data_IF_102855509490
#
_entry.id   IF_102855509490
#
_cell.length_a   1.000
_cell.length_b   1.000
_cell.length_c   1.000
_cell.angle_alpha   90.00
_cell.angle_beta   90.00
_cell.angle_gamma   90.00
#
_symmetry.space_group_name_H-M   'P 1'
#
loop_
_entity.id
_entity.type
_entity.pdbx_description
1 polymer ?
#
# COMPACT_ATOMS: atom_id res chain seq x y z
N UNK A 1 89.25 4.34 36.01
CA UNK A 1 89.06 3.39 36.53
C UNK A 1 88.20 2.88 36.51
N UNK A 2 87.21 1.45 35.82
CA UNK A 2 86.53 0.46 36.53
C UNK A 2 84.82 1.23 36.50
N UNK A 3 83.82 0.80 35.19
CA UNK A 3 82.74 0.27 35.20
C UNK A 3 82.87 -1.38 36.42
N UNK A 4 81.37 -1.77 36.14
CA UNK A 4 80.08 -2.07 35.35
C UNK A 4 79.33 -1.90 35.65
N UNK A 5 78.19 -2.32 35.16
CA UNK A 5 77.55 -3.30 34.59
C UNK A 5 76.37 -3.09 33.27
N UNK A 6 76.43 -3.03 32.29
CA UNK A 6 76.04 -3.91 31.23
C UNK A 6 74.61 -4.68 31.43
N UNK A 7 73.44 -4.65 30.39
CA UNK A 7 72.92 -3.99 29.01
C UNK A 7 72.04 -4.83 28.28
N UNK A 8 71.12 -4.21 27.76
CA UNK A 8 71.10 -4.72 26.25
C UNK A 8 70.12 -3.88 25.41
N UNK A 9 71.13 -3.43 24.21
CA UNK A 9 71.16 -2.92 23.06
C UNK A 9 70.71 -4.72 21.77
N UNK A 10 70.16 -4.74 20.78
CA UNK A 10 69.62 -3.43 19.86
C UNK A 10 68.64 -4.47 18.58
N UNK A 11 67.82 -3.90 18.06
CA UNK A 11 68.47 -2.80 16.54
C UNK A 11 67.18 -2.89 15.63
N UNK A 12 66.57 -1.62 14.39
CA UNK A 12 67.72 -1.38 13.39
C UNK A 12 67.63 -2.53 12.17
N UNK A 13 67.33 -2.21 11.07
CA UNK A 13 67.35 -0.98 10.63
C UNK A 13 66.56 -0.88 8.91
N UNK A 14 66.38 0.18 8.47
CA UNK A 14 66.01 0.65 7.07
C UNK A 14 65.46 -0.32 5.96
N UNK A 15 65.39 0.57 4.78
CA UNK A 15 64.71 1.93 4.57
C UNK A 15 63.93 2.12 3.06
N UNK A 16 63.38 3.05 2.74
CA UNK A 16 62.95 3.60 1.37
C UNK A 16 62.24 2.83 0.50
N UNK A 17 61.56 3.88 -0.50
CA UNK A 17 60.74 4.23 -1.54
C UNK A 17 61.60 4.54 -2.88
N UNK A 18 61.11 4.27 -3.97
CA UNK A 18 59.65 4.10 -4.68
C UNK A 18 59.88 3.50 -6.15
N UNK A 19 58.86 3.22 -6.37
CA UNK A 19 58.87 2.31 -8.01
C UNK A 19 57.63 2.40 -8.61
N UNK A 20 57.69 2.04 -10.32
CA UNK A 20 56.33 1.73 -11.17
C UNK A 20 56.58 0.92 -12.33
N UNK A 21 55.51 0.53 -13.03
CA UNK A 21 55.17 -0.04 -14.08
C UNK A 21 55.67 -1.95 -14.25
N UNK A 22 55.27 -2.23 -14.82
CA UNK A 22 53.91 -2.84 -15.71
C UNK A 22 54.20 -4.08 -16.29
N UNK A 23 53.18 -4.36 -17.12
CA UNK A 23 53.24 -5.93 -17.96
C UNK A 23 53.17 -7.22 -17.30
N UNK A 24 52.81 -8.09 -17.74
CA UNK A 24 51.77 -8.70 -18.91
C UNK A 24 52.45 -10.34 -19.48
N UNK A 25 50.97 -11.13 -18.83
CA UNK A 25 50.74 -12.51 -19.97
C UNK A 25 50.29 -13.12 -18.56
N UNK A 26 49.41 -14.41 -19.29
CA UNK A 26 48.86 -14.92 -20.08
C UNK A 26 47.77 -15.89 -20.16
N UNK A 27 47.45 -16.64 -21.16
CA UNK A 27 46.26 -17.64 -20.75
C UNK A 27 45.05 -17.40 -19.32
N UNK A 28 43.94 -17.29 -20.09
CA UNK A 28 42.63 -17.72 -20.84
C UNK A 28 41.85 -19.26 -20.72
N UNK A 29 40.63 -19.54 -20.19
CA UNK A 29 39.80 -20.17 -21.27
C UNK A 29 38.47 -19.69 -20.51
N UNK A 30 37.86 -19.42 -21.18
CA UNK A 30 36.22 -19.89 -21.49
C UNK A 30 35.21 -18.58 -20.30
N UNK A 31 34.82 -17.82 -20.95
CA UNK A 31 33.00 -18.12 -21.60
C UNK A 31 32.21 -18.46 -20.69
N UNK A 32 30.73 -17.79 -20.70
CA UNK A 32 29.68 -16.73 -21.91
C UNK A 32 29.15 -16.11 -20.77
N UNK A 33 29.16 -15.03 -21.57
CA UNK A 33 28.16 -14.04 -22.06
C UNK A 33 27.09 -13.73 -21.76
N UNK A 34 26.49 -11.84 -21.38
CA UNK A 34 25.64 -11.58 -21.94
C UNK A 34 26.00 -10.01 -21.64
N UNK A 35 26.41 -9.19 -22.40
CA UNK A 35 26.21 -7.99 -22.57
C UNK A 35 25.17 -6.62 -23.27
N UNK A 36 24.93 -5.80 -23.15
CA UNK A 36 23.66 -4.96 -23.31
C UNK A 36 24.32 -3.56 -23.90
N UNK A 37 23.78 -2.47 -24.68
CA UNK A 37 23.53 -1.40 -25.14
C UNK A 37 24.45 -0.76 -25.97
N UNK A 38 23.76 -1.33 -27.44
CA UNK A 38 23.38 -0.17 -28.19
C UNK A 38 24.08 1.01 -28.62
N UNK A 39 24.12 1.67 -29.96
CA UNK A 39 23.99 2.73 -30.63
C UNK A 39 25.77 3.42 -31.32
N UNK A 40 25.80 4.39 -32.19
CA UNK A 40 25.79 4.94 -33.38
C UNK A 40 26.05 5.54 -34.61
N UNK A 41 25.68 6.23 -35.04
CA UNK A 41 26.43 5.93 -36.79
C UNK A 41 26.87 5.38 -38.11
N UNK A 42 27.13 5.16 -39.13
CA UNK A 42 27.06 6.61 -40.35
C UNK A 42 27.89 7.18 -40.77
N UNK A 43 28.52 7.32 -42.27
CA UNK A 43 28.07 6.72 -43.54
C UNK A 43 28.86 6.08 -44.29
N UNK A 44 29.48 5.97 -45.46
CA UNK A 44 28.78 6.78 -46.46
C UNK A 44 29.38 6.99 -47.91
N UNK A 45 28.70 7.14 -48.96
CA UNK A 45 29.03 6.87 -50.81
C UNK A 45 29.75 6.40 -51.56
N UNK A 46 29.04 5.91 -52.63
CA UNK A 46 29.73 5.63 -53.62
C UNK A 46 28.77 5.22 -54.85
N UNK A 47 28.72 5.95 -55.87
CA UNK A 47 27.84 6.06 -57.30
C UNK A 47 28.02 6.10 -58.62
N UNK A 48 27.48 6.05 -59.84
CA UNK A 48 26.24 5.07 -59.56
C UNK A 48 26.95 3.84 -61.10
N UNK A 49 25.53 2.94 -61.55
CA UNK A 49 24.90 2.85 -62.93
C UNK A 49 23.56 2.16 -63.70
N UNK A 50 23.20 2.28 -65.04
CA UNK A 50 21.79 2.31 -64.94
C UNK A 50 21.69 1.39 -65.98
N UNK A 51 20.48 0.29 -65.48
CA UNK A 51 19.28 0.23 -66.38
C UNK A 51 18.05 -1.08 -66.06
N UNK A 52 16.58 -0.64 -66.73
CA UNK A 52 15.73 -1.92 -65.83
C UNK A 52 15.59 -2.24 -67.19
N UNK A 53 14.76 -3.56 -66.85
CA UNK A 53 13.55 -3.64 -67.40
C UNK A 53 12.72 -4.85 -66.41
N UNK A 54 11.51 -4.18 -66.36
CA UNK A 54 10.17 -5.46 -66.48
C UNK A 54 10.42 -6.58 -66.33
N UNK A 55 9.51 -7.36 -65.18
CA UNK A 55 8.41 -8.23 -65.25
C UNK A 55 7.41 -8.05 -64.11
N UNK A 56 6.23 -8.46 -64.20
CA UNK A 56 4.70 -7.93 -63.38
C UNK A 56 4.30 -9.23 -62.77
N UNK A 57 4.16 -9.06 -61.58
CA UNK A 57 3.52 -9.93 -60.74
C UNK A 57 2.57 -9.36 -59.39
N UNK A 58 2.98 -8.38 -58.86
CA UNK A 58 1.93 -7.75 -57.88
C UNK A 58 0.74 -7.21 -58.11
N UNK A 59 0.36 -6.88 -59.18
CA UNK A 59 -0.79 -6.92 -59.42
C UNK A 59 -1.68 -7.45 -58.75
N UNK A 60 -1.94 -8.71 -59.35
CA UNK A 60 -3.31 -9.70 -59.57
C UNK A 60 -3.88 -9.81 -57.84
N UNK A 61 -3.19 -9.75 -56.70
CA UNK A 61 -3.16 -10.06 -55.38
C UNK A 61 -4.67 -9.23 -54.94
N UNK A 62 -4.56 -7.94 -55.29
CA UNK A 62 -5.55 -6.37 -54.88
C UNK A 62 -7.14 -6.85 -55.74
N UNK A 63 -7.06 -7.44 -57.09
CA UNK A 63 -7.93 -7.96 -57.95
C UNK A 63 -8.70 -8.67 -57.20
N UNK A 64 -8.05 -9.80 -56.29
CA UNK A 64 -8.81 -10.65 -56.38
C UNK A 64 -9.90 -10.83 -54.88
N UNK A 65 -9.96 -9.17 -54.18
CA UNK A 65 -10.87 -9.27 -53.12
C UNK A 65 -12.14 -8.49 -53.41
N UNK A 66 -12.28 -7.71 -54.66
CA UNK A 66 -13.07 -6.96 -55.18
C UNK A 66 -14.27 -7.16 -55.66
N UNK A 67 -14.70 -8.76 -56.08
CA UNK A 67 -16.12 -9.43 -56.35
C UNK A 67 -16.65 -10.53 -55.93
N UNK A 68 -17.85 -10.17 -54.75
CA UNK A 68 -18.37 -10.82 -54.90
C UNK A 68 -19.11 -10.42 -53.28
N UNK A 69 -19.94 -9.12 -53.57
CA UNK A 69 -20.91 -9.00 -51.78
C UNK A 69 -22.23 -9.79 -52.70
N UNK A 70 -22.77 -10.69 -52.42
CA UNK A 70 -24.09 -11.37 -52.55
C UNK A 70 -24.90 -10.97 -51.53
N UNK A 71 -26.38 -10.45 -51.95
CA UNK A 71 -27.13 -10.21 -51.22
C UNK A 71 -27.48 -11.07 -49.94
N UNK A 72 -27.49 -11.08 -48.85
CA UNK A 72 -28.41 -12.21 -47.97
C UNK A 72 -28.71 -11.41 -46.80
N UNK A 73 -30.03 -11.17 -46.31
CA UNK A 73 -29.85 -10.76 -45.36
C UNK A 73 -29.79 -11.50 -43.91
N UNK A 74 -29.34 -11.23 -43.28
CA UNK A 74 -29.33 -11.27 -41.65
C UNK A 74 -29.51 -10.37 -40.51
N UNK A 75 -30.06 -9.33 -40.50
CA UNK A 75 -30.02 -8.33 -39.05
C UNK A 75 -30.68 -9.21 -38.00
N UNK A 76 -30.04 -9.34 -37.05
CA UNK A 76 -30.78 -9.95 -36.00
C UNK A 76 -30.93 -9.07 -34.80
N UNK A 77 -32.11 -8.29 -35.90
CA UNK A 77 -32.82 -7.73 -33.92
C UNK A 77 -33.53 -8.45 -32.98
N UNK A 78 -33.33 -9.39 -32.47
CA UNK A 78 -33.82 -10.07 -31.27
C UNK A 78 -33.35 -8.89 -29.94
N UNK A 79 -34.46 -8.10 -29.57
CA UNK A 79 -35.80 -8.58 -29.66
C UNK A 79 -36.71 -7.04 -29.57
N UNK A 80 -37.75 -7.45 -30.16
CA UNK A 80 -38.94 -6.35 -30.16
C UNK A 80 -38.91 -6.23 -28.31
N UNK A 81 -39.82 -5.04 -27.89
CA UNK A 81 -40.26 -4.20 -26.78
C UNK A 81 -41.92 -5.24 -26.52
N UNK A 82 -42.11 -5.96 -26.83
CA UNK A 82 -43.81 -6.68 -26.98
C UNK A 82 -43.93 -7.96 -25.54
N UNK A 83 -43.56 -7.48 -24.80
CA UNK A 83 -44.50 -8.13 -23.42
C UNK A 83 -45.49 -7.10 -22.77
N UNK A 84 -46.75 -7.25 -22.62
CA UNK A 84 -48.27 -6.53 -22.61
C UNK A 84 -48.20 -6.44 -21.08
N UNK A 85 -49.07 -5.24 -20.48
CA UNK A 85 -48.78 -5.08 -19.15
C UNK A 85 -49.84 -6.22 -18.36
N UNK A 86 -48.33 -7.17 -18.11
CA UNK A 86 -49.08 -8.45 -17.11
C UNK A 86 -48.99 -7.86 -15.45
N UNK A 87 -50.06 -7.84 -14.78
CA UNK A 87 -49.44 -7.31 -13.55
C UNK A 87 -49.55 -9.06 -12.47
N UNK A 88 -48.51 -9.46 -12.93
CA UNK A 88 -48.68 -10.57 -12.20
C UNK A 88 -47.32 -10.21 -10.45
N UNK A 89 -48.45 -10.28 -9.56
CA UNK A 89 -47.47 -10.30 -8.15
C UNK A 89 -46.74 -11.28 -7.89
N UNK A 90 -45.34 -11.41 -8.70
CA UNK A 90 -44.05 -11.67 -7.81
C UNK A 90 -43.56 -11.15 -6.84
N UNK A 91 -43.40 -12.41 -5.39
CA UNK A 91 -42.84 -11.59 -4.33
C UNK A 91 -41.57 -11.16 -4.38
N UNK A 92 -41.41 -10.02 -4.00
CA UNK A 92 -39.83 -9.23 -3.85
C UNK A 92 -39.50 -9.76 -2.51
N UNK A 93 -39.13 -11.10 -2.67
CA UNK A 93 -37.99 -11.89 -2.40
C UNK A 93 -36.25 -11.90 -2.29
N UNK A 94 -35.87 -11.07 -3.28
CA UNK A 94 -34.82 -10.35 -3.75
C UNK A 94 -34.44 -9.06 -3.22
N UNK A 95 -35.13 -8.86 -1.68
CA UNK A 95 -34.47 -8.20 -0.45
C UNK A 95 -32.94 -8.10 -0.19
N UNK A 96 -31.74 -7.46 -0.36
CA UNK A 96 -30.63 -7.64 -1.06
C UNK A 96 -30.39 -7.53 0.83
N UNK A 97 -30.63 -8.86 1.75
CA UNK A 97 -29.86 -8.85 2.79
C UNK A 97 -28.83 -7.83 3.44
N UNK A 98 -29.00 -6.81 4.06
CA UNK A 98 -27.76 -6.17 4.47
C UNK A 98 -27.23 -6.77 5.09
N UNK A 99 -25.40 -7.13 4.39
CA UNK A 99 -24.85 -7.93 4.82
C UNK A 99 -24.72 -7.81 6.42
N UNK A 100 -24.43 -8.84 7.50
CA UNK A 100 -24.68 -8.73 8.75
C UNK A 100 -23.87 -7.88 9.21
N UNK A 101 -24.26 -6.79 10.32
CA UNK A 101 -23.81 -5.57 10.86
C UNK A 101 -22.15 -6.33 11.81
N UNK A 102 -21.89 -6.98 11.32
CA UNK A 102 -20.95 -7.72 12.62
C UNK A 102 -19.40 -7.22 12.50
N UNK A 103 -18.83 -6.38 12.03
CA UNK A 103 -17.87 -5.54 11.92
C UNK A 103 -17.75 -4.77 13.50
N UNK A 104 -18.95 -3.87 13.76
CA UNK A 104 -18.79 -3.82 15.26
C UNK A 104 -18.17 -4.64 16.60
N UNK A 105 -18.58 -5.92 16.13
CA UNK A 105 -18.57 -6.95 17.43
C UNK A 105 -17.02 -7.34 17.22
N UNK A 106 -16.76 -7.47 15.82
CA UNK A 106 -15.37 -7.85 15.50
C UNK A 106 -13.95 -6.77 16.38
N UNK A 107 -14.78 -5.97 16.25
CA UNK A 107 -13.86 -4.68 16.65
C UNK A 107 -13.74 -4.41 17.81
N UNK A 108 -15.18 -4.25 18.37
CA UNK A 108 -15.26 -4.22 19.90
C UNK A 108 -14.31 -5.82 20.53
N UNK A 109 -14.69 -6.66 20.27
CA UNK A 109 -13.51 -8.04 20.67
C UNK A 109 -11.85 -7.36 20.62
N UNK A 110 -11.71 -7.14 19.83
CA UNK A 110 -10.37 -6.74 19.27
C UNK A 110 -10.03 -5.28 20.89
N UNK A 111 -10.71 -4.78 21.16
CA UNK A 111 -10.33 -3.92 21.84
C UNK A 111 -10.52 -3.87 23.26
N UNK A 112 -11.33 -5.26 23.55
CA UNK A 112 -11.38 -6.05 24.74
C UNK A 112 -10.11 -6.72 25.03
N UNK A 113 -9.70 -7.51 24.00
CA UNK A 113 -7.94 -8.48 23.70
C UNK A 113 -7.16 -7.15 23.95
N UNK A 114 -7.14 -6.43 23.68
CA UNK A 114 -5.82 -5.27 23.35
C UNK A 114 -5.70 -4.77 24.88
N UNK A 115 -7.36 -4.29 25.52
CA UNK A 115 -7.25 -4.01 26.94
C UNK A 115 -6.49 -4.77 28.23
N UNK A 116 -7.22 -6.30 27.68
CA UNK A 116 -6.63 -7.31 28.49
C UNK A 116 -5.25 -7.80 28.16
N UNK A 117 -4.65 -7.49 27.05
CA UNK A 117 -3.20 -7.78 26.92
C UNK A 117 -2.18 -6.61 27.56
N UNK A 118 -2.85 -5.09 27.64
CA UNK A 118 -2.10 -4.09 28.18
C UNK A 118 -2.05 -4.69 29.44
N UNK A 119 -3.32 -5.03 30.44
CA UNK A 119 -3.48 -5.19 31.62
C UNK A 119 -2.07 -6.29 32.20
N UNK A 120 -2.47 -7.42 31.73
CA UNK A 120 -1.67 -8.54 31.94
C UNK A 120 0.10 -8.08 31.80
N UNK A 121 0.02 -7.49 30.75
CA UNK A 121 1.65 -6.86 30.67
C UNK A 121 1.78 -5.70 32.26
N UNK A 122 1.10 -4.83 32.20
CA UNK A 122 1.14 -3.79 33.53
C UNK A 122 1.22 -4.40 35.18
N UNK A 123 0.57 -5.37 34.87
CA UNK A 123 0.50 -6.65 36.00
C UNK A 123 1.78 -7.59 36.16
N UNK A 124 2.45 -8.08 35.11
CA UNK A 124 3.68 -8.51 35.28
C UNK A 124 4.83 -7.34 35.44
N UNK A 125 4.87 -6.29 34.92
CA UNK A 125 5.89 -5.39 34.98
C UNK A 125 6.09 -5.13 36.59
N UNK A 126 4.51 -5.17 37.96
CA UNK A 126 4.20 -4.47 38.38
C UNK A 126 5.01 -5.36 39.57
N UNK A 127 4.62 -6.59 39.79
CA UNK A 127 5.18 -8.17 40.34
C UNK A 127 6.67 -7.88 39.92
N UNK A 128 7.31 -8.11 38.92
CA UNK A 128 8.52 -8.43 38.49
C UNK A 128 9.49 -7.46 37.96
N UNK A 129 8.94 -6.41 37.65
CA UNK A 129 9.63 -4.97 37.44
C UNK A 129 10.47 -4.39 38.14
N UNK A 130 12.10 -4.27 38.40
CA UNK A 130 12.69 -3.81 38.42
C UNK A 130 12.73 -2.98 37.01
N UNK A 131 12.88 -1.59 37.09
CA UNK A 131 13.15 -0.54 36.09
C UNK A 131 14.57 0.02 36.45
N UNK A 132 15.39 0.55 35.74
CA UNK A 132 16.62 1.44 35.20
C UNK A 132 16.01 2.63 34.37
N UNK A 133 16.28 3.83 35.09
CA UNK A 133 15.96 5.16 34.78
C UNK A 133 15.32 5.61 35.61
N UNK A 134 14.71 6.88 34.86
CA UNK A 134 13.83 7.83 35.76
C UNK A 134 12.59 7.40 36.55
N UNK A 135 12.74 6.62 36.92
CA UNK A 135 11.77 6.20 38.23
C UNK A 135 10.52 7.43 38.82
N UNK A 136 8.93 7.32 38.88
CA UNK A 136 7.92 8.56 39.30
C UNK A 136 7.24 7.05 40.22
N UNK A 137 5.96 6.67 39.69
CA UNK A 137 5.30 5.91 40.19
C UNK A 137 5.05 4.41 39.60
N UNK A 138 5.33 3.71 40.24
CA UNK A 138 5.44 2.26 39.76
C UNK A 138 4.76 1.92 38.65
N UNK A 139 3.04 2.49 38.86
CA UNK A 139 2.45 1.77 38.09
C UNK A 139 1.99 2.52 36.28
N UNK A 140 2.47 3.63 36.83
CA UNK A 140 2.33 4.79 36.08
C UNK A 140 3.54 4.33 34.89
N UNK A 141 4.23 4.19 35.64
CA UNK A 141 6.04 3.97 34.80
C UNK A 141 5.86 2.55 34.36
N UNK A 142 4.84 1.59 34.51
CA UNK A 142 4.74 0.41 33.87
C UNK A 142 4.02 0.69 32.49
N UNK A 143 2.94 1.32 32.84
CA UNK A 143 1.72 2.16 31.63
C UNK A 143 2.65 2.98 30.90
N UNK A 144 2.98 3.90 30.86
CA UNK A 144 3.72 4.52 30.35
C UNK A 144 5.10 3.64 29.68
N UNK A 145 5.81 3.01 30.35
CA UNK A 145 6.67 1.86 29.67
C UNK A 145 6.24 1.01 28.30
N UNK A 146 4.72 0.52 28.86
CA UNK A 146 3.81 -0.48 27.76
C UNK A 146 3.62 0.76 26.28
N UNK A 147 2.69 1.55 27.07
CA UNK A 147 2.57 2.63 25.96
C UNK A 147 3.69 3.09 24.64
N UNK A 148 4.72 3.54 25.63
CA UNK A 148 5.82 3.91 24.71
C UNK A 148 6.44 2.97 23.41
N UNK A 149 6.41 1.42 24.23
CA UNK A 149 6.94 0.64 23.25
C UNK A 149 6.13 -0.13 22.63
N UNK A 150 4.64 0.11 22.93
CA UNK A 150 3.70 -0.59 21.54
C UNK A 150 3.07 0.93 20.52
N UNK A 151 3.53 2.09 21.09
CA UNK A 151 3.73 3.18 20.27
C UNK A 151 4.75 2.80 19.47
N UNK A 152 6.03 2.17 19.52
CA UNK A 152 7.14 1.77 18.95
C UNK A 152 7.93 3.75 18.73
N UNK A 153 7.89 3.85 19.69
CA UNK A 153 8.70 4.69 20.12
C UNK A 153 10.12 4.86 21.01
N UNK A 154 9.76 4.41 21.99
CA UNK A 154 10.64 3.64 22.72
C UNK A 154 12.40 4.87 22.84
N UNK A 155 11.73 5.77 23.68
CA UNK A 155 12.37 6.73 24.67
C UNK A 155 13.52 5.94 25.26
N UNK A 156 13.13 5.16 25.67
CA UNK A 156 14.77 4.55 26.65
C UNK A 156 14.98 5.10 28.10
N UNK A 157 14.09 6.34 28.63
CA UNK A 157 14.12 7.21 29.81
C UNK A 157 13.85 6.04 30.77
N UNK A 158 13.28 4.95 30.56
CA UNK A 158 12.47 3.45 31.24
C UNK A 158 12.68 2.45 30.94
N UNK A 159 13.59 1.40 31.33
CA UNK A 159 14.12 0.31 30.25
C UNK A 159 14.17 -0.78 31.97
N UNK A 160 13.81 -2.18 31.37
CA UNK A 160 13.55 -3.23 31.88
C UNK A 160 14.94 -3.76 32.62
N UNK A 161 15.35 -4.13 33.72
CA UNK A 161 16.78 -4.24 34.38
C UNK A 161 17.13 -5.49 34.16
N UNK A 162 16.15 -6.70 34.79
CA UNK A 162 16.11 -8.01 34.79
C UNK A 162 16.24 -8.32 33.83
N UNK A 163 16.81 -9.77 33.38
CA UNK A 163 16.77 -10.87 32.66
C UNK A 163 15.42 -11.61 32.35
N UNK A 164 14.88 -11.59 33.13
CA UNK A 164 13.61 -12.17 32.69
C UNK A 164 12.58 -10.88 31.78
N UNK A 165 12.49 -9.87 32.40
CA UNK A 165 11.83 -8.89 32.26
C UNK A 165 12.06 -8.22 30.77
N UNK A 166 13.45 -8.29 30.27
CA UNK A 166 14.26 -7.92 29.06
C UNK A 166 13.59 -9.52 28.35
N UNK A 167 13.51 -10.57 28.24
CA UNK A 167 13.11 -11.64 27.58
C UNK A 167 11.92 -11.55 27.51
N UNK A 168 10.98 -11.03 28.39
CA UNK A 168 9.35 -10.97 28.55
C UNK A 168 8.92 -9.68 27.62
N UNK A 169 9.66 -9.00 27.57
CA UNK A 169 9.50 -7.50 26.71
C UNK A 169 9.69 -8.36 25.03
N UNK A 170 10.91 -8.60 24.38
CA UNK A 170 10.79 -9.29 23.79
C UNK A 170 9.67 -9.88 23.21
N UNK A 171 9.26 -11.14 23.61
CA UNK A 171 8.00 -11.71 23.47
C UNK A 171 6.73 -10.63 23.28
N UNK A 172 6.78 -9.71 23.92
CA UNK A 172 6.00 -8.57 24.09
C UNK A 172 5.66 -7.76 23.40
N UNK A 173 6.99 -7.81 22.09
CA UNK A 173 6.83 -6.46 21.46
C UNK A 173 6.55 -7.16 20.23
N UNK A 174 7.13 -8.70 19.73
CA UNK A 174 6.54 -9.14 18.58
C UNK A 174 4.91 -9.16 18.56
N UNK A 175 4.31 -9.93 19.73
CA UNK A 175 2.90 -9.88 19.79
C UNK A 175 2.07 -9.10 19.73
N UNK A 176 2.54 -7.72 20.48
CA UNK A 176 1.82 -6.67 20.85
C UNK A 176 1.72 -5.48 19.43
N UNK A 177 3.10 -5.42 18.59
CA UNK A 177 2.67 -4.87 17.40
C UNK A 177 1.61 -5.14 16.41
N UNK A 178 1.28 -6.55 16.41
CA UNK A 178 0.47 -7.29 15.15
C UNK A 178 -0.92 -7.24 15.98
N UNK A 179 -1.06 -6.96 17.56
CA UNK A 179 -2.30 -6.68 18.39
C UNK A 179 -2.58 -5.07 17.81
N UNK A 180 -1.80 -4.12 17.82
CA UNK A 180 -1.88 -2.75 17.37
C UNK A 180 -2.14 -2.55 16.00
N UNK A 181 -1.57 -3.30 15.02
CA UNK A 181 -1.91 -3.33 13.88
C UNK A 181 -3.77 -3.52 13.34
N UNK A 182 -3.87 -4.89 13.91
CA UNK A 182 -5.42 -5.28 14.37
C UNK A 182 -6.61 -3.87 15.02
N UNK A 183 -5.82 -3.02 15.50
CA UNK A 183 -6.67 -1.89 16.66
C UNK A 183 -6.45 -0.80 16.12
N UNK A 184 -5.21 -0.03 15.27
CA UNK A 184 -5.22 0.62 14.22
C UNK A 184 -6.88 0.26 13.04
N UNK A 185 -6.63 -1.34 12.25
CA UNK A 185 -7.06 -1.03 11.04
C UNK A 185 -8.24 -1.40 11.55
N UNK A 186 -9.15 -1.73 13.08
CA UNK A 186 -10.43 -2.10 13.49
C UNK A 186 -10.85 -0.22 13.77
N UNK A 187 -9.90 0.35 14.33
CA UNK A 187 -10.39 1.65 14.53
C UNK A 187 -10.11 2.87 12.99
N UNK A 188 -9.81 2.73 12.25
CA UNK A 188 -9.62 2.61 10.78
C UNK A 188 -10.99 2.90 9.82
N UNK A 189 -11.80 1.74 10.18
CA UNK A 189 -13.51 1.31 9.88
C UNK A 189 -14.23 2.41 10.49
N UNK A 190 -14.29 2.00 11.73
CA UNK A 190 -14.99 2.88 12.73
C UNK A 190 -14.78 4.38 12.38
N UNK A 191 -13.51 5.05 12.61
CA UNK A 191 -13.32 6.27 12.63
C UNK A 191 -13.59 6.66 11.16
N UNK A 192 -13.66 6.23 10.44
CA UNK A 192 -13.70 6.72 8.75
C UNK A 192 -15.62 6.56 8.53
N UNK A 193 -16.00 5.78 8.89
CA UNK A 193 -17.40 5.07 8.81
C UNK A 193 -18.30 6.35 9.37
N UNK A 194 -17.58 6.38 10.97
CA UNK A 194 -18.39 7.81 10.97
C UNK A 194 -17.99 9.38 11.12
N UNK A 195 -16.93 9.50 11.00
CA UNK A 195 -16.37 10.70 10.03
C UNK A 195 -17.10 11.61 8.99
N UNK A 196 -17.01 10.23 7.97
CA UNK A 196 -18.01 10.58 6.72
C UNK A 196 -19.00 10.60 6.86
N UNK A 197 -20.04 10.33 7.80
CA UNK A 197 -21.27 10.71 8.10
C UNK A 197 -21.51 11.60 8.73
N UNK A 198 -20.40 12.38 9.74
CA UNK A 198 -20.92 13.19 10.41
C UNK A 198 -20.61 14.67 10.03
N UNK A 199 -19.27 14.56 8.91
CA UNK A 199 -19.18 15.79 8.08
C UNK A 199 -19.92 15.38 6.85
N UNK A 200 -20.30 14.48 6.33
CA UNK A 200 -21.93 14.93 5.26
C UNK A 200 -22.57 15.82 6.07
N UNK A 201 -23.46 15.15 7.12
CA UNK A 201 -24.73 16.07 7.84
C UNK A 201 -23.70 17.68 8.33
N UNK A 202 -23.27 17.31 8.71
CA UNK A 202 -22.63 18.96 9.44
C UNK A 202 -22.49 19.92 7.86
N UNK A 203 -22.24 19.18 7.01
CA UNK A 203 -21.95 20.25 5.55
C UNK A 203 -23.07 20.28 5.05
N UNK A 204 -24.33 19.65 5.15
CA UNK A 204 -25.84 20.05 4.48
C UNK A 204 -26.40 21.29 4.72
N UNK A 205 -26.06 21.64 6.37
CA UNK A 205 -27.50 22.91 7.05
C UNK A 205 -26.36 24.34 7.22
N UNK A 206 -25.06 24.27 6.41
CA UNK A 206 -24.82 25.92 6.65
C UNK A 206 -24.11 26.59 5.35
N UNK A 207 -23.92 27.49 5.29
CA UNK A 207 -24.23 28.20 3.67
C UNK A 207 -22.59 28.55 3.40
N UNK A 208 -21.54 28.38 4.34
CA UNK A 208 -20.04 28.88 3.43
C UNK A 208 -19.47 27.91 2.39
N UNK A 209 -19.20 28.38 1.24
CA UNK A 209 -18.96 27.95 0.27
C UNK A 209 -18.67 26.47 -0.22
N UNK A 210 -19.88 26.64 -1.15
CA UNK A 210 -19.99 25.56 -2.50
C UNK A 210 -18.98 24.84 -3.12
N UNK A 211 -18.09 25.66 -3.39
CA UNK A 211 -16.56 25.65 -3.88
C UNK A 211 -15.76 24.49 -3.48
N UNK A 212 -16.11 24.71 -1.65
CA UNK A 212 -15.14 23.63 -0.84
C UNK A 212 -15.85 22.39 -0.70
N UNK A 213 -17.26 22.30 -1.07
CA UNK A 213 -17.98 21.48 -1.03
C UNK A 213 -17.92 20.52 -2.45
N UNK A 214 -17.68 21.39 -3.53
CA UNK A 214 -17.14 20.74 -4.91
C UNK A 214 -15.58 20.65 -4.86
N UNK A 215 -14.87 20.61 -4.11
CA UNK A 215 -13.47 20.37 -4.07
C UNK A 215 -13.49 18.75 -3.11
N UNK A 216 -13.94 19.15 -2.00
CA UNK A 216 -13.83 17.82 -1.01
C UNK A 216 -15.07 16.78 -1.33
N UNK A 217 -16.24 17.03 -1.97
CA UNK A 217 -17.45 15.35 -2.52
C UNK A 217 -17.53 15.14 -3.58
N UNK A 218 -17.00 14.21 -3.56
CA UNK A 218 -17.34 13.79 -5.70
C UNK A 218 -18.78 13.19 -5.29
N UNK A 219 -20.03 13.94 -5.66
CA UNK A 219 -21.37 14.46 -5.65
C UNK A 219 -21.98 12.92 -6.43
N UNK A 220 -21.21 12.56 -7.46
CA UNK A 220 -21.60 11.35 -8.47
C UNK A 220 -21.32 9.91 -7.47
N UNK A 221 -21.08 9.80 -6.52
CA UNK A 221 -20.88 8.98 -5.90
C UNK A 221 -21.02 8.53 -4.22
N UNK A 222 -21.48 9.89 -3.90
CA UNK A 222 -21.75 9.95 -2.30
C UNK A 222 -20.39 9.45 -1.25
N UNK A 223 -19.11 9.60 -1.55
CA UNK A 223 -17.88 9.29 -0.72
C UNK A 223 -16.82 10.28 -0.72
N UNK A 224 -15.89 10.46 -0.18
CA UNK A 224 -14.80 11.67 0.48
C UNK A 224 -13.88 11.21 -0.69
N UNK A 225 -13.68 12.36 -1.17
CA UNK A 225 -12.07 12.34 -2.47
C UNK A 225 -11.19 11.90 -1.75
N UNK A 226 -10.59 10.98 -1.64
CA UNK A 226 -8.99 10.72 -1.00
C UNK A 226 -7.88 11.71 -0.66
N UNK A 227 -7.96 12.65 -1.98
CA UNK A 227 -6.64 14.04 -1.39
C UNK A 227 -7.41 14.95 0.18
N UNK A 228 -8.75 14.65 0.01
CA UNK A 228 -9.41 15.25 0.86
C UNK A 228 -9.32 14.45 2.84
N UNK A 229 -9.61 13.14 2.62
CA UNK A 229 -9.05 12.19 3.57
C UNK A 229 -7.57 12.58 3.91
N UNK A 230 -6.48 12.55 3.37
CA UNK A 230 -5.64 13.01 3.00
C UNK A 230 -5.13 14.04 3.99
N UNK A 231 -5.94 15.18 3.63
CA UNK A 231 -5.62 16.57 4.10
C UNK A 231 -6.03 16.27 5.81
N UNK A 232 -7.49 16.43 5.88
CA UNK A 232 -7.93 15.70 7.05
C UNK A 232 -7.39 15.23 7.82
N UNK A 233 -6.54 14.00 7.57
CA UNK A 233 -5.89 13.27 8.40
C UNK A 233 -4.42 14.98 9.21
N UNK A 234 -3.68 14.80 7.74
CA UNK A 234 -2.36 15.28 8.06
C UNK A 234 -3.12 16.60 9.03
N UNK A 235 -3.80 17.21 8.98
CA UNK A 235 -4.27 18.43 10.15
C UNK A 235 -5.00 17.98 11.30
N UNK A 236 -5.52 16.77 11.91
CA UNK A 236 -5.19 15.81 12.72
C UNK A 236 -3.73 15.83 13.44
N UNK A 237 -2.83 15.12 13.09
CA UNK A 237 -1.68 14.93 13.09
C UNK A 237 -1.14 16.76 13.72
N UNK A 238 -0.87 17.64 12.85
CA UNK A 238 -0.72 19.03 13.13
C UNK A 238 -1.04 19.16 14.42
N UNK A 239 -2.73 19.59 14.58
CA UNK A 239 -3.26 19.72 15.91
C UNK A 239 -2.19 18.78 17.00
N UNK A 240 -2.21 17.44 17.01
CA UNK A 240 -2.06 16.50 18.10
C UNK A 240 -0.26 16.97 18.05
N UNK A 241 0.56 17.57 17.45
CA UNK A 241 1.94 18.14 17.56
C UNK A 241 1.30 19.72 18.71
N UNK A 242 0.87 19.97 18.25
CA UNK A 242 0.36 21.30 18.61
C UNK A 242 0.34 21.14 19.87
N UNK A 243 -1.15 20.78 20.53
CA UNK A 243 -1.48 20.19 21.89
C UNK A 243 -0.06 19.43 22.30
N UNK A 244 0.59 18.86 22.09
CA UNK A 244 1.77 17.88 22.59
C UNK A 244 2.89 19.12 22.71
N UNK A 245 2.86 19.96 21.74
CA UNK A 245 4.16 20.91 22.32
C UNK A 245 3.39 22.21 23.56
N UNK A 246 2.49 22.59 23.45
CA UNK A 246 1.72 23.63 24.46
C UNK A 246 1.75 22.31 26.04
N UNK A 247 1.45 21.45 26.00
CA UNK A 247 1.29 21.10 27.23
C UNK A 247 3.14 20.15 27.68
N UNK A 248 3.72 19.79 27.02
CA UNK A 248 4.73 19.39 27.34
C UNK A 248 5.64 20.70 27.81
N UNK A 249 5.72 22.09 27.59
CA UNK A 249 6.02 23.20 27.89
C UNK A 249 5.81 23.84 29.14
N UNK A 250 4.47 23.69 29.13
CA UNK A 250 3.65 23.62 31.01
C UNK A 250 4.13 22.35 31.78
N UNK A 251 3.85 21.21 31.45
CA UNK A 251 4.29 20.16 32.66
C UNK A 251 5.71 19.84 33.24
N UNK A 252 6.81 19.81 31.86
CA UNK A 252 8.05 19.13 31.52
C UNK A 252 8.63 20.23 31.81
N UNK A 253 8.19 21.77 31.45
CA UNK A 253 9.26 23.17 31.77
C UNK A 253 10.61 23.13 30.39
N UNK A 254 10.24 22.24 29.56
CA UNK A 254 11.39 22.80 28.47
C UNK A 254 10.80 24.08 27.63
N UNK A 255 12.18 24.48 27.05
CA UNK A 255 11.62 25.40 26.14
C UNK A 255 10.99 25.05 24.91
N UNK A 256 9.99 26.31 24.31
CA UNK A 256 9.00 25.88 23.16
C UNK A 256 9.76 25.37 22.24
N UNK A 257 11.48 25.46 21.87
CA UNK A 257 11.83 24.61 20.81
C UNK A 257 12.47 23.37 21.01
N UNK A 258 12.37 22.85 22.15
CA UNK A 258 12.59 21.56 22.96
C UNK A 258 11.15 20.95 22.81
N UNK A 259 10.15 21.63 22.97
CA UNK A 259 8.95 20.90 23.65
C UNK A 259 8.24 20.77 22.25
N UNK A 260 8.35 21.82 20.97
CA UNK A 260 8.09 21.35 19.85
C UNK A 260 9.15 20.14 18.97
N UNK A 261 10.45 19.87 19.64
CA UNK A 261 11.24 18.96 19.14
C UNK A 261 10.47 17.76 19.82
N UNK A 262 10.93 17.59 20.62
CA UNK A 262 10.35 15.93 21.30
C UNK A 262 8.71 15.91 21.03
N UNK A 263 7.65 16.89 20.90
CA UNK A 263 6.18 16.94 20.32
C UNK A 263 6.75 15.92 19.10
N UNK A 264 6.97 16.51 17.87
CA UNK A 264 7.69 15.82 17.07
C UNK A 264 7.94 14.67 16.90
N UNK A 265 9.32 14.21 17.51
CA UNK A 265 9.75 12.97 17.97
C UNK A 265 8.76 11.65 18.10
N UNK A 266 8.00 12.42 18.97
CA UNK A 266 7.36 11.20 19.71
C UNK A 266 6.16 10.74 18.64
N UNK A 267 5.28 12.24 18.08
CA UNK A 267 4.25 11.86 17.31
C UNK A 267 4.76 10.99 16.40
N UNK A 268 6.13 11.33 15.81
CA UNK A 268 6.46 10.85 14.41
C UNK A 268 7.13 9.66 14.80
N UNK A 269 7.36 8.80 15.94
CA UNK A 269 7.64 7.22 16.48
C UNK A 269 9.23 7.04 16.44
N UNK A 270 9.73 8.47 16.52
CA UNK A 270 11.18 8.82 16.31
C UNK A 270 12.34 8.13 17.33
N UNK A 271 11.22 9.05 18.48
CA UNK A 271 12.26 8.77 20.03
C UNK A 271 13.44 8.21 20.15
N UNK A 272 13.71 9.62 19.82
CA UNK A 272 15.51 9.65 20.24
C UNK A 272 16.09 9.74 21.74
N UNK A 273 14.94 9.73 22.71
CA UNK A 273 15.12 9.89 24.14
C UNK A 273 16.35 10.55 24.63
N UNK A 274 16.54 11.23 24.38
CA UNK A 274 17.45 12.79 24.55
C UNK A 274 16.48 13.89 25.42
N UNK A 275 15.20 13.64 24.77
CA UNK A 275 14.35 14.42 25.91
C UNK A 275 12.92 13.13 26.27
N UNK A 276 12.31 13.18 27.30
CA UNK A 276 11.36 12.37 27.68
C UNK A 276 10.48 12.53 29.03
N UNK A 277 9.40 12.32 29.06
CA UNK A 277 8.49 12.79 30.44
C UNK A 277 9.04 12.33 31.80
N UNK A 278 9.61 13.36 32.43
CA UNK A 278 10.08 12.90 33.67
C UNK A 278 9.13 13.15 34.98
N UNK A 279 7.93 14.09 34.68
CA UNK A 279 6.83 14.26 35.88
C UNK A 279 5.94 13.00 35.82
N UNK A 280 5.33 12.53 37.36
CA UNK A 280 4.03 12.16 37.32
C UNK A 280 3.22 12.23 36.22
N UNK A 281 2.51 13.67 35.97
CA UNK A 281 1.91 14.72 35.42
C UNK A 281 1.69 14.22 33.84
N UNK A 282 3.23 14.83 33.44
CA UNK A 282 3.64 14.45 31.91
C UNK A 282 3.56 12.68 31.70
N UNK A 283 3.70 12.12 32.28
CA UNK A 283 3.63 10.84 31.98
C UNK A 283 1.87 10.32 32.09
N UNK A 284 1.35 10.83 32.90
CA UNK A 284 0.04 10.27 32.84
C UNK A 284 -0.48 11.18 31.46
N UNK A 285 -0.30 12.44 30.85
CA UNK A 285 -0.81 13.01 29.99
C UNK A 285 -0.24 12.04 28.41
N UNK A 286 1.61 11.82 28.48
CA UNK A 286 1.52 10.97 27.47
C UNK A 286 1.22 9.51 27.27
N UNK A 287 1.14 8.49 28.45
CA UNK A 287 -0.30 7.75 28.15
C UNK A 287 -1.54 7.58 27.24
N UNK A 288 -2.24 9.07 27.14
CA UNK A 288 -3.11 9.00 26.81
C UNK A 288 -2.74 9.51 25.49
N UNK A 289 -2.30 10.76 25.52
CA UNK A 289 -1.82 11.93 24.30
C UNK A 289 -0.77 10.60 22.95
N UNK A 290 0.09 10.04 23.41
CA UNK A 290 0.91 9.04 22.65
C UNK A 290 0.09 8.38 21.95
N UNK A 291 -0.94 7.47 22.52
CA UNK A 291 -1.97 6.68 22.21
C UNK A 291 -2.53 7.45 20.60
N UNK A 292 -3.41 8.51 21.60
CA UNK A 292 -4.35 9.45 20.33
C UNK A 292 -3.31 9.29 18.78
N UNK A 293 -1.91 9.64 19.30
CA UNK A 293 -1.04 10.77 18.32
C UNK A 293 -0.44 9.44 17.55
N UNK A 294 -0.15 8.95 17.64
CA UNK A 294 0.44 7.11 16.82
C UNK A 294 -0.67 6.93 15.87
N UNK A 295 -1.92 6.73 16.81
CA UNK A 295 -2.87 6.27 16.06
C UNK A 295 -3.16 7.40 14.62
N UNK A 296 -3.15 8.79 14.74
CA UNK A 296 -3.22 9.63 14.22
C UNK A 296 -2.15 9.57 13.16
N UNK A 297 -1.13 9.20 13.75
CA UNK A 297 0.27 9.65 12.44
C UNK A 297 0.08 8.63 11.75
N UNK A 298 -0.01 7.08 11.77
CA UNK A 298 -0.90 5.96 10.87
C UNK A 298 -1.51 6.13 10.01
N UNK A 299 -2.42 6.97 10.59
CA UNK A 299 -4.23 7.17 9.71
C UNK A 299 -3.04 8.13 8.36
N UNK A 300 -2.29 8.89 8.70
CA UNK A 300 -2.04 10.12 7.55
C UNK A 300 -0.77 9.48 6.30
N UNK A 301 -0.44 8.19 7.45
CA UNK A 301 0.87 7.10 5.91
C UNK A 301 -0.03 6.44 5.76
N UNK A 302 -1.19 5.66 6.16
CA UNK A 302 -2.48 5.17 5.54
C UNK A 302 -2.98 5.75 4.16
N UNK A 303 -3.44 6.62 4.46
CA UNK A 303 -4.34 7.72 3.24
C UNK A 303 -3.40 8.03 2.46
N UNK A 304 -1.41 8.18 2.73
CA UNK A 304 -0.84 8.92 1.78
C UNK A 304 -0.23 7.74 0.62
N UNK A 305 -0.12 6.93 1.67
CA UNK A 305 0.16 5.14 1.01
C UNK A 305 -1.71 4.67 -0.14
N UNK A 306 -2.87 4.96 0.05
CA UNK A 306 -3.73 4.88 -0.71
C UNK A 306 -3.58 5.56 -1.86
N UNK A 307 -3.23 7.21 -1.47
CA UNK A 307 -3.16 8.16 -2.25
C UNK A 307 -2.02 7.63 -3.36
N UNK A 308 -0.63 6.91 -3.02
CA UNK A 308 0.06 6.61 -3.76
C UNK A 308 -0.45 5.30 -5.07
N UNK A 309 -1.28 4.57 -3.98
CA UNK A 309 -1.88 3.35 -4.85
C UNK A 309 -2.18 3.78 -5.95
N UNK A 310 -3.47 4.67 -5.57
CA UNK A 310 -4.83 5.23 -6.58
C UNK A 310 -3.74 6.32 -7.72
N UNK A 311 -3.14 6.53 -7.40
CA UNK A 311 -2.07 7.52 -8.42
C UNK A 311 -1.95 6.54 -9.32
N UNK A 312 -1.17 5.32 -8.84
CA UNK A 312 -0.62 4.49 -9.43
C UNK A 312 -1.76 3.71 -10.64
N UNK A 313 -2.54 3.10 -10.16
CA UNK A 313 -3.89 2.62 -10.47
C UNK A 313 -4.62 3.44 -11.89
N UNK A 314 -4.82 4.52 -11.51
CA UNK A 314 -5.14 5.27 -12.43
C UNK A 314 -3.88 5.53 -13.57
N UNK A 315 -2.86 5.63 -13.55
CA UNK A 315 -1.93 5.95 -14.66
C UNK A 315 -2.11 4.50 -15.22
N UNK A 316 -1.71 3.13 -14.92
CA UNK A 316 -2.31 2.14 -15.57
C UNK A 316 -3.26 2.20 -16.04
N UNK A 317 -5.02 2.00 -15.54
CA UNK A 317 -5.72 1.89 -16.49
C UNK A 317 -5.81 3.35 -17.34
N UNK A 318 -5.09 4.59 -17.10
CA UNK A 318 -5.24 4.86 -19.00
C UNK A 318 -3.92 4.67 -19.43
N UNK A 319 -3.05 4.09 -19.44
CA UNK A 319 -1.77 3.26 -20.07
C UNK A 319 -2.85 1.85 -20.64
N UNK A 320 -3.03 1.23 -20.34
CA UNK A 320 -3.82 -0.03 -20.76
C UNK A 320 -5.25 0.28 -22.06
N UNK A 321 -5.89 1.17 -21.68
CA UNK A 321 -7.04 2.07 -22.44
C UNK A 321 -6.22 2.41 -23.80
N UNK A 322 -4.78 2.87 -23.51
CA UNK A 322 -4.40 3.95 -24.51
C UNK A 322 -3.38 2.77 -25.18
N UNK A 323 -3.01 1.65 -24.96
CA UNK A 323 -2.27 0.36 -25.26
C UNK A 323 -2.89 0.22 -26.42
N UNK A 324 -1.80 -0.01 -27.74
CA UNK A 324 -2.75 -0.45 -29.13
C UNK A 324 -2.68 -1.98 -28.96
N UNK A 325 -3.35 -2.64 -29.37
CA UNK A 325 -3.30 -4.33 -29.53
C UNK A 325 -2.33 -4.48 -30.40
N UNK A 326 -1.44 -5.64 -29.94
CA UNK A 326 -0.72 -6.26 -30.66
C UNK A 326 -1.29 -8.08 -31.10
N UNK A 327 -0.85 -8.70 -31.96
CA UNK A 327 -1.06 -10.22 -32.70
C UNK A 327 -0.73 -10.80 -31.34
N UNK A 328 0.01 -10.82 -30.34
CA UNK A 328 0.61 -11.30 -29.08
C UNK A 328 -0.88 -10.81 -27.93
N UNK A 329 -0.92 -9.79 -27.72
CA UNK A 329 -1.90 -9.70 -27.13
C UNK A 329 -3.61 -10.07 -28.10
N UNK A 330 -3.93 -10.17 -29.33
CA UNK A 330 -4.65 -10.80 -29.90
C UNK A 330 -4.95 -12.12 -29.02
N UNK A 331 -4.06 -13.17 -29.30
CA UNK A 331 -4.40 -14.48 -28.46
C UNK A 331 -4.56 -14.73 -27.18
N UNK A 332 -3.71 -13.46 -26.65
CA UNK A 332 -3.54 -13.64 -25.35
C UNK A 332 -5.54 -13.07 -24.51
N UNK A 333 -6.51 -12.77 -25.34
CA UNK A 333 -7.52 -11.92 -25.14
C UNK A 333 -8.74 -12.73 -25.55
N UNK A 334 -8.66 -13.93 -26.53
CA UNK A 334 -9.48 -14.76 -27.62
C UNK A 334 -9.36 -15.67 -26.12
N UNK A 335 -10.56 -16.26 -25.94
CA UNK A 335 -11.00 -16.69 -25.24
C UNK A 335 -11.41 -18.83 -25.81
N UNK A 336 -12.49 -18.13 -26.79
CA UNK A 336 -13.36 -19.83 -26.86
C UNK A 336 -12.12 -19.99 -27.90
N UNK A 337 -10.98 -19.32 -28.59
CA UNK A 337 -9.77 -19.89 -29.74
C UNK A 337 -10.88 -19.84 -31.14
N UNK A 338 -11.72 -19.12 -31.27
CA UNK A 338 -12.45 -19.00 -32.63
C UNK A 338 -11.60 -18.24 -33.80
N UNK A 339 -10.51 -17.94 -32.92
CA UNK A 339 -9.38 -16.70 -34.08
C UNK A 339 -9.77 -15.47 -33.88
N UNK A 340 -11.75 -14.98 -33.92
CA UNK A 340 -11.83 -13.42 -33.68
C UNK A 340 -11.71 -12.73 -32.13
N UNK A 341 -11.83 -11.93 -32.04
CA UNK A 341 -12.17 -11.21 -30.67
C UNK A 341 -13.55 -10.57 -30.29
N UNK A 342 -14.76 -10.85 -29.80
CA UNK A 342 -15.60 -10.77 -29.14
C UNK A 342 -15.31 -9.48 -28.37
N UNK A 343 -16.47 -8.06 -28.21
CA UNK A 343 -16.34 -6.83 -27.30
C UNK A 343 -16.21 -7.53 -25.89
N UNK A 344 -17.11 -8.84 -25.27
CA UNK A 344 -16.92 -8.95 -24.18
C UNK A 344 -15.70 -9.46 -24.00
N UNK A 345 -14.74 -10.53 -24.63
CA UNK A 345 -13.22 -10.45 -24.42
C UNK A 345 -12.45 -9.62 -24.25
N UNK A 346 -12.63 -8.24 -25.40
CA UNK A 346 -11.73 -7.10 -25.37
C UNK A 346 -11.99 -6.52 -23.98
N UNK A 347 -13.27 -6.83 -23.59
CA UNK A 347 -13.51 -6.09 -21.97
C UNK A 347 -12.69 -7.24 -20.84
N UNK A 348 -13.01 -7.79 -20.85
CA UNK A 348 -12.20 -9.07 -20.02
C UNK A 348 -10.73 -9.18 -19.68
N UNK A 349 -9.98 -8.97 -21.39
CA UNK A 349 -8.61 -8.40 -21.69
C UNK A 349 -8.16 -7.56 -20.53
N UNK A 350 -8.80 -6.10 -21.12
CA UNK A 350 -8.31 -4.89 -21.07
C UNK A 350 -8.73 -4.89 -19.20
N UNK A 351 -9.47 -5.50 -18.44
CA UNK A 351 -9.70 -5.81 -16.90
C UNK A 351 -8.61 -6.55 -16.50
N UNK A 352 -8.19 -7.47 -17.28
CA UNK A 352 -7.06 -8.47 -16.98
C UNK A 352 -5.57 -7.28 -16.86
N UNK A 353 -5.43 -6.69 -18.01
CA UNK A 353 -4.75 -6.07 -17.94
C UNK A 353 -4.27 -4.94 -17.08
N UNK A 354 -5.53 -4.12 -16.82
CA UNK A 354 -5.79 -3.31 -15.69
C UNK A 354 -5.64 -3.60 -14.27
N UNK A 355 -4.99 -5.12 -14.09
CA UNK A 355 -5.30 -5.72 -12.51
C UNK A 355 -6.33 -5.76 -11.85
N UNK A 356 -7.64 -6.02 -12.59
CA UNK A 356 -8.71 -5.59 -11.76
C UNK A 356 -9.80 -7.24 -11.81
N UNK A 357 -9.02 -7.89 -12.14
CA UNK A 357 -9.54 -9.41 -12.38
C UNK A 357 -8.15 -10.09 -12.57
N UNK A 358 -8.24 -11.07 -11.67
CA UNK A 358 -7.28 -12.11 -11.94
C UNK A 358 -7.48 -13.31 -12.79
N UNK A 359 -6.83 -14.06 -13.42
CA UNK A 359 -7.50 -15.25 -14.37
C UNK A 359 -7.67 -16.54 -13.48
N UNK A 360 -7.31 -16.55 -12.45
CA UNK A 360 -8.14 -17.39 -11.27
C UNK A 360 -9.74 -17.13 -10.98
N UNK A 361 -10.06 -15.65 -11.32
CA UNK A 361 -11.16 -15.03 -11.30
C UNK A 361 -11.67 -15.39 -12.86
N UNK A 362 -11.53 -15.08 -13.54
CA UNK A 362 -12.37 -15.55 -15.26
C UNK A 362 -12.01 -17.09 -15.03
N UNK A 363 -11.30 -17.76 -14.73
CA UNK A 363 -11.50 -19.15 -14.85
C UNK A 363 -12.57 -19.95 -13.79
N UNK A 364 -12.94 -19.54 -12.67
CA UNK A 364 -13.62 -19.60 -11.67
C UNK A 364 -15.30 -19.46 -12.45
N UNK A 365 -15.07 -18.35 -12.94
CA UNK A 365 -16.62 -17.97 -13.73
C UNK A 365 -17.02 -18.71 -14.94
N UNK A 366 -15.98 -18.94 -15.60
CA UNK A 366 -15.77 -19.96 -16.91
C UNK A 366 -15.85 -21.48 -16.17
N UNK A 367 -15.97 -22.08 -15.66
CA UNK A 367 -15.87 -23.24 -15.06
C UNK A 367 -17.42 -23.44 -14.11
N UNK A 368 -17.31 -22.23 -13.91
CA UNK A 368 -19.24 -21.88 -13.22
C UNK A 368 -20.24 -22.06 -14.66
N UNK A 369 -19.98 -21.10 -15.56
CA UNK A 369 -20.57 -21.10 -16.95
C UNK A 369 -20.66 -22.29 -17.48
N UNK A 370 -19.44 -23.46 -17.62
CA UNK A 370 -19.89 -24.02 -18.28
C UNK A 370 -20.59 -25.66 -17.44
N UNK A 371 -20.38 -25.63 -16.06
CA UNK A 371 -21.36 -26.15 -14.91
C UNK A 371 -22.75 -26.05 -15.15
N UNK A 372 -22.79 -25.17 -15.92
CA UNK A 372 -24.53 -24.93 -16.62
C UNK A 372 -24.84 -24.92 -17.73
N UNK A 373 -24.36 -24.40 -18.36
CA UNK A 373 -24.26 -24.87 -19.85
C UNK A 373 -24.00 -26.41 -20.77
N UNK A 374 -25.73 -27.17 -20.12
CA UNK A 374 -25.48 -28.42 -19.95
C UNK A 374 -25.06 -29.23 -21.54
N UNK A 375 -25.46 -28.07 -22.87
CA UNK A 375 -25.57 -28.16 -24.27
C UNK A 375 -24.06 -27.68 -24.75
N UNK A 376 -23.51 -27.26 -23.54
CA UNK A 376 -21.91 -26.47 -24.38
C UNK A 376 -22.21 -25.98 -25.88
N UNK A 377 -23.02 -25.14 -25.90
CA UNK A 377 -23.69 -24.27 -26.88
C UNK A 377 -22.62 -22.61 -26.42
N UNK A 378 -21.99 -21.92 -25.55
CA UNK A 378 -21.66 -21.20 -25.40
C UNK A 378 -22.81 -19.98 -24.81
N UNK A 379 -24.03 -20.76 -24.34
CA UNK A 379 -25.07 -20.21 -23.79
C UNK A 379 -25.91 -20.93 -22.64
N UNK A 380 -26.04 -20.46 -21.63
CA UNK A 380 -26.99 -20.72 -20.50
C UNK A 380 -28.48 -20.51 -21.08
N UNK A 381 -29.38 -21.57 -20.99
CA UNK A 381 -30.84 -21.42 -21.64
C UNK A 381 -31.76 -21.82 -20.86
N UNK A 382 -33.52 -21.23 -20.99
CA UNK A 382 -34.30 -21.76 -19.97
C UNK A 382 -34.01 -23.20 -19.63
N UNK A 383 -34.00 -24.06 -20.53
CA UNK A 383 -33.64 -25.46 -20.23
C UNK A 383 -32.45 -26.09 -19.30
N UNK A 384 -31.48 -25.31 -19.21
CA UNK A 384 -30.41 -25.51 -18.32
C UNK A 384 -30.58 -24.88 -17.35
N UNK A 385 -31.40 -24.19 -16.46
CA UNK A 385 -32.07 -23.76 -15.53
C UNK A 385 -33.19 -24.47 -15.05
N UNK A 386 -33.91 -25.37 -15.30
CA UNK A 386 -34.96 -26.43 -15.19
C UNK A 386 -34.49 -27.40 -14.26
#
# INVERSE_FOLDING_TARGET
MDEPLLSRTTAEESSRRPGRELSSSYLDLGQSLRQSTSHLVTNDVIIPIISTPNTSSYVNLIASLNKKKTRLPYRSHSSPSLFTDARETFADSFDPRPGPKSTPLIVRQAFVGVFLYVLVVVLIFLVSGRFRGTATFKPVDALYFTVVTLCTIGYGDIVPDTTFTKLFTCGFILVGFGFIDILLNGLVTYICDKQEAVLLSTMDGSTPTTMVQAYMIDKAKGRMRIRTKVVLASAVVIVCIAVGTITVHYLEKLDWVDSFYLAVTSVTTVGYGDYAFTTVTGRCFAIIWLLVSTLAVARAFLYLAELRIDRRNRRIAKWVLQKKMTLGDLVAADLDNDGSISKSEFVIYKLKEMGKISEKDIQQICNQFDSLDSTNCGKITLADLM
#
